data_IF_288916722432
#
_entry.id   IF_288916722432
#
_cell.length_a   1.000
_cell.length_b   1.000
_cell.length_c   1.000
_cell.angle_alpha   90.00
_cell.angle_beta   90.00
_cell.angle_gamma   90.00
#
_symmetry.space_group_name_H-M   'P 1'
#
loop_
_entity.id
_entity.type
_entity.pdbx_description
1 polymer ?
#
# COMPACT_ATOMS: atom_id res chain seq x y z
N UNK A 1 21.62 -18.88 7.69
CA UNK A 1 20.58 -18.28 7.55
C UNK A 1 19.48 -18.34 8.41
N UNK A 2 19.23 -17.36 9.56
CA UNK A 2 18.16 -17.22 10.56
C UNK A 2 16.90 -16.78 9.84
N UNK A 3 15.95 -17.44 10.03
CA UNK A 3 14.71 -17.44 9.34
C UNK A 3 14.36 -15.76 10.62
N UNK A 4 14.06 -15.07 9.08
CA UNK A 4 13.52 -13.47 10.01
C UNK A 4 12.25 -13.88 10.81
N UNK A 5 12.53 -13.62 11.96
CA UNK A 5 11.99 -13.53 13.31
C UNK A 5 10.18 -12.91 12.66
N UNK A 6 9.24 -12.92 13.29
CA UNK A 6 8.15 -12.66 13.89
C UNK A 6 7.43 -10.49 13.60
N UNK A 7 8.91 -10.43 13.43
CA UNK A 7 8.94 -8.65 14.11
C UNK A 7 9.18 -8.31 13.06
N UNK A 8 8.70 -6.69 13.23
CA UNK A 8 8.63 -5.61 12.33
C UNK A 8 9.82 -5.33 11.68
N UNK A 9 9.89 -5.46 10.15
CA UNK A 9 11.24 -4.63 9.73
C UNK A 9 11.28 -3.47 9.19
N UNK A 10 12.03 -2.78 9.47
CA UNK A 10 12.25 -1.12 9.25
C UNK A 10 13.42 -1.21 7.81
N UNK A 11 13.36 -1.00 6.69
CA UNK A 11 14.16 -1.30 5.85
C UNK A 11 13.60 -0.57 4.49
N UNK A 12 14.91 -0.25 3.65
CA UNK A 12 14.83 0.47 2.15
C UNK A 12 15.16 -0.59 1.37
N UNK A 13 14.71 -0.57 0.33
CA UNK A 13 15.59 -1.37 -0.82
C UNK A 13 16.99 -0.68 -1.29
N UNK A 14 17.40 -2.19 -1.73
CA UNK A 14 18.88 -1.80 -2.48
C UNK A 14 19.01 -0.08 -3.30
N UNK A 15 18.17 0.02 -4.25
CA UNK A 15 17.73 1.14 -5.24
C UNK A 15 17.61 2.45 -4.60
N UNK A 16 17.23 2.17 -3.54
CA UNK A 16 16.77 3.59 -3.09
C UNK A 16 17.20 4.53 -2.87
N UNK A 17 17.63 5.42 -3.23
CA UNK A 17 18.26 6.79 -3.52
C UNK A 17 18.20 7.86 -1.51
N UNK A 18 19.25 7.85 -1.01
CA UNK A 18 19.32 8.72 -0.10
C UNK A 18 20.42 9.95 -0.30
N UNK A 19 19.30 11.15 0.04
CA UNK A 19 20.00 12.83 0.10
C UNK A 19 21.22 12.46 0.61
N UNK A 20 21.99 13.42 0.02
CA UNK A 20 23.45 13.61 0.47
C UNK A 20 23.87 14.98 0.71
N UNK A 21 24.82 15.65 1.11
CA UNK A 21 25.08 17.17 0.89
C UNK A 21 25.71 17.25 -0.67
N UNK A 22 26.23 15.91 -1.52
CA UNK A 22 26.97 15.80 -2.88
C UNK A 22 25.91 15.34 -3.75
N UNK A 23 24.49 15.30 -3.59
CA UNK A 23 23.52 14.42 -4.18
C UNK A 23 23.22 13.29 -3.70
N UNK A 24 21.99 12.76 -4.51
CA UNK A 24 21.85 11.58 -3.73
C UNK A 24 22.42 10.18 -4.36
N UNK A 25 22.71 9.32 -2.98
CA UNK A 25 23.51 8.13 -3.39
C UNK A 25 22.45 6.85 -2.94
N UNK A 26 22.73 5.64 -3.52
CA UNK A 26 21.34 4.08 -3.51
C UNK A 26 22.03 4.06 -2.59
N UNK A 27 20.88 3.26 -1.86
CA UNK A 27 21.31 2.65 -0.72
C UNK A 27 22.52 1.70 -0.35
N UNK A 28 22.63 0.41 -1.29
CA UNK A 28 23.51 -0.46 -1.34
C UNK A 28 25.22 0.16 -1.79
N UNK A 29 25.14 1.16 -1.97
CA UNK A 29 26.39 1.84 -2.67
C UNK A 29 26.86 3.38 -1.11
N UNK A 30 25.67 3.27 -0.54
CA UNK A 30 26.31 4.03 0.99
C UNK A 30 27.23 3.30 1.74
N UNK A 31 27.75 4.08 2.87
CA UNK A 31 29.73 3.63 3.29
C UNK A 31 29.09 4.12 4.77
N UNK A 32 29.59 3.44 6.28
CA UNK A 32 30.14 4.03 7.40
C UNK A 32 30.85 5.83 7.04
N UNK A 33 30.57 6.52 7.49
CA UNK A 33 30.94 7.81 7.98
C UNK A 33 30.38 8.81 6.46
N UNK A 34 29.73 7.64 5.51
CA UNK A 34 28.99 9.02 4.44
C UNK A 34 27.95 9.79 5.57
N UNK A 35 28.51 11.00 4.98
CA UNK A 35 26.96 12.59 5.12
C UNK A 35 25.68 12.10 4.44
N UNK A 36 24.80 11.88 5.29
CA UNK A 36 23.59 12.20 4.83
C UNK A 36 22.84 13.77 5.30
N UNK A 37 21.62 13.65 4.34
CA UNK A 37 20.69 15.21 4.56
C UNK A 37 19.23 14.64 5.67
N UNK A 38 19.13 15.06 6.52
CA UNK A 38 18.19 14.76 7.71
C UNK A 38 17.54 16.21 7.77
N UNK A 39 16.26 15.47 8.55
CA UNK A 39 15.04 16.22 8.88
C UNK A 39 14.87 15.95 10.08
N UNK A 40 14.99 17.01 11.25
CA UNK A 40 14.66 16.85 12.84
C UNK A 40 16.08 16.73 14.03
N UNK A 41 15.93 16.05 14.94
CA UNK A 41 16.64 16.20 15.77
C UNK A 41 18.02 15.58 15.39
N UNK A 42 19.14 16.49 15.45
CA UNK A 42 20.51 16.14 15.72
C UNK A 42 21.12 16.57 14.19
N UNK A 43 20.65 17.89 14.11
CA UNK A 43 20.88 18.95 12.75
C UNK A 43 20.80 18.17 11.88
N UNK A 44 20.76 19.06 10.10
CA UNK A 44 20.93 19.00 8.72
C UNK A 44 21.60 17.55 8.16
N UNK A 45 22.71 17.97 8.79
CA UNK A 45 23.64 16.49 7.93
C UNK A 45 24.20 15.63 9.22
N UNK A 46 24.00 14.57 8.76
CA UNK A 46 24.59 13.37 9.81
C UNK A 46 25.41 12.29 9.53
N UNK A 47 26.66 11.73 10.04
CA UNK A 47 27.43 10.60 9.41
C UNK A 47 26.87 9.54 9.90
N UNK A 48 26.35 8.46 8.80
CA UNK A 48 25.65 6.80 9.07
C UNK A 48 26.85 5.95 9.85
N UNK A 49 26.89 6.11 11.08
CA UNK A 49 27.18 5.00 12.26
C UNK A 49 27.35 4.11 11.69
N UNK A 50 26.38 3.38 11.02
CA UNK A 50 26.16 1.52 10.79
C UNK A 50 25.02 1.64 9.42
N UNK A 51 24.99 0.50 8.68
CA UNK A 51 24.83 0.09 7.68
C UNK A 51 24.13 -1.41 8.20
N UNK A 52 22.45 -1.71 8.21
CA UNK A 52 22.47 -3.02 8.34
C UNK A 52 21.37 -3.81 6.99
N UNK A 53 21.90 -4.60 6.76
CA UNK A 53 21.78 -5.68 5.57
C UNK A 53 21.02 -6.64 5.94
N UNK A 54 20.17 -7.44 5.08
CA UNK A 54 19.02 -8.28 5.44
C UNK A 54 18.64 -8.95 4.24
N UNK A 55 18.34 -10.81 4.04
CA UNK A 55 17.89 -10.47 2.88
C UNK A 55 16.75 -11.51 2.89
N UNK A 56 15.39 -11.05 2.59
CA UNK A 56 14.12 -12.06 2.90
C UNK A 56 13.64 -13.29 1.59
N UNK A 57 13.71 -14.81 1.71
CA UNK A 57 12.92 -15.33 1.30
C UNK A 57 11.64 -15.26 1.05
N UNK A 58 11.01 -14.27 -0.04
CA UNK A 58 9.78 -13.66 0.23
C UNK A 58 8.75 -14.78 -0.13
N UNK A 59 9.19 -16.39 -0.63
CA UNK A 59 8.26 -17.26 -1.47
C UNK A 59 8.30 -18.17 -0.61
N UNK A 60 9.11 -18.32 0.37
CA UNK A 60 9.13 -19.48 1.55
C UNK A 60 8.83 -18.61 3.35
N UNK A 61 8.21 -17.39 3.03
CA UNK A 61 7.97 -17.04 4.13
C UNK A 61 6.83 -17.13 4.47
N UNK A 62 6.11 -17.42 5.96
CA UNK A 62 5.19 -18.19 6.32
C UNK A 62 4.26 -17.16 6.35
N UNK A 63 4.27 -15.35 6.55
CA UNK A 63 3.67 -14.79 6.11
C UNK A 63 4.12 -13.30 5.12
N UNK A 64 4.13 -13.87 3.97
CA UNK A 64 4.93 -12.96 2.94
C UNK A 64 4.47 -11.65 2.62
N UNK A 65 3.32 -11.10 3.23
CA UNK A 65 2.51 -9.77 3.56
C UNK A 65 3.25 -9.18 4.31
N UNK A 66 4.01 -9.29 5.44
CA UNK A 66 4.99 -8.87 6.46
C UNK A 66 6.41 -8.53 5.91
N UNK A 67 6.98 -8.90 4.46
CA UNK A 67 8.23 -9.01 4.11
C UNK A 67 8.05 -8.50 2.63
N UNK A 68 6.45 -8.45 1.80
CA UNK A 68 6.57 -7.87 0.56
C UNK A 68 6.56 -6.26 0.98
N UNK A 69 7.27 -5.78 -0.49
CA UNK A 69 7.82 -4.17 -0.14
C UNK A 69 6.73 -3.69 -0.68
N UNK A 70 6.13 -2.52 0.17
CA UNK A 70 5.92 -0.97 -0.22
C UNK A 70 6.18 -0.03 -1.48
N UNK A 71 5.73 -0.54 -2.47
CA UNK A 71 5.74 0.39 -3.37
C UNK A 71 4.92 1.73 -2.75
N UNK A 72 5.51 3.31 -2.79
CA UNK A 72 5.03 4.56 -2.90
C UNK A 72 5.52 5.00 -4.26
N UNK A 73 4.64 5.05 -4.56
CA UNK A 73 4.61 6.02 -6.77
C UNK A 73 5.25 7.35 -6.39
N UNK A 74 5.71 7.90 -7.57
CA UNK A 74 6.33 9.10 -7.83
C UNK A 74 5.39 9.72 -7.34
N UNK A 75 5.59 10.98 -6.57
CA UNK A 75 4.13 12.16 -6.58
C UNK A 75 3.28 11.63 -5.66
N UNK A 76 2.89 10.37 -4.95
CA UNK A 76 1.84 10.13 -4.57
C UNK A 76 1.39 10.48 -3.24
N UNK A 77 2.56 10.94 -2.21
CA UNK A 77 2.32 11.53 -0.98
C UNK A 77 1.97 12.67 -0.90
N UNK A 78 2.81 13.77 -1.75
CA UNK A 78 2.48 15.27 -1.63
C UNK A 78 2.83 15.60 -3.06
N UNK A 79 2.58 16.41 -3.67
CA UNK A 79 3.43 17.08 -5.22
C UNK A 79 4.56 17.15 -5.28
N UNK A 80 4.98 16.35 -6.36
CA UNK A 80 6.59 15.59 -6.57
C UNK A 80 7.40 15.21 -5.16
N UNK A 81 6.73 14.14 -4.29
CA UNK A 81 7.27 13.34 -3.33
C UNK A 81 6.74 12.10 -3.18
N UNK A 82 6.77 11.02 -3.27
CA UNK A 82 8.38 10.80 -3.29
C UNK A 82 8.53 11.64 -5.15
N UNK A 83 9.44 11.99 -5.05
CA UNK A 83 10.25 12.38 -6.35
C UNK A 83 10.50 11.01 -7.48
N UNK A 84 10.42 10.08 -6.74
CA UNK A 84 10.66 8.56 -7.68
C UNK A 84 9.68 7.83 -7.09
N UNK A 85 9.49 6.38 -7.99
CA UNK A 85 8.58 5.44 -6.81
C UNK A 85 9.96 5.14 -5.59
N UNK A 86 9.38 5.10 -4.52
CA UNK A 86 10.22 4.71 -3.24
C UNK A 86 9.66 2.88 -3.08
N UNK A 87 10.33 2.06 -2.35
CA UNK A 87 10.37 1.22 -2.00
C UNK A 87 10.84 0.97 -0.64
N UNK A 88 10.25 0.30 0.41
CA UNK A 88 10.28 0.44 1.51
C UNK A 88 9.73 -0.76 2.16
N UNK A 89 10.11 -1.72 3.13
CA UNK A 89 9.12 -2.81 4.08
C UNK A 89 8.29 -2.45 4.62
N UNK A 90 6.88 -3.29 4.94
CA UNK A 90 5.78 -2.75 5.50
C UNK A 90 5.50 -1.81 6.69
N UNK A 91 6.42 -1.77 7.74
CA UNK A 91 6.61 -1.31 8.71
C UNK A 91 7.63 0.26 8.91
N UNK A 92 8.51 0.02 7.35
CA UNK A 92 9.03 1.19 7.73
C UNK A 92 8.36 2.56 7.40
N UNK A 93 8.83 3.86 8.66
CA UNK A 93 7.50 4.77 8.97
C UNK A 93 8.48 5.71 7.96
N UNK A 94 7.36 6.52 7.51
CA UNK A 94 7.30 7.00 6.85
C UNK A 94 6.76 8.68 7.40
N UNK A 95 7.54 9.97 7.66
CA UNK A 95 7.14 10.98 8.25
C UNK A 95 6.11 11.70 7.05
N UNK A 96 4.55 12.08 7.95
CA UNK A 96 3.51 12.79 7.63
C UNK A 96 3.63 13.98 8.29
N UNK A 97 3.50 14.93 8.03
CA UNK A 97 3.45 16.14 8.89
C UNK A 97 4.43 16.44 10.17
N UNK A 98 3.76 16.02 11.29
CA UNK A 98 4.83 15.67 12.36
C UNK A 98 5.28 13.98 12.91
N UNK A 99 4.72 13.17 12.41
CA UNK A 99 4.34 12.18 12.68
C UNK A 99 4.30 10.98 11.91
N UNK A 100 5.37 9.49 12.25
CA UNK A 100 5.49 8.50 11.46
C UNK A 100 4.85 7.65 11.62
N UNK A 101 4.93 7.13 10.51
CA UNK A 101 3.87 6.03 10.06
C UNK A 101 3.89 5.27 8.95
N UNK A 102 4.01 3.77 9.37
CA UNK A 102 3.89 2.65 8.71
C UNK A 102 4.23 2.76 7.30
N UNK A 103 4.32 2.81 6.40
CA UNK A 103 4.00 2.41 4.88
C UNK A 103 2.97 1.77 4.74
N UNK A 104 2.69 0.21 5.56
CA UNK A 104 1.39 -0.34 5.24
C UNK A 104 0.18 0.11 5.75
N UNK A 105 0.19 1.12 6.76
CA UNK A 105 -1.09 1.93 6.74
C UNK A 105 -1.42 3.07 5.59
N UNK A 106 -0.27 3.73 4.71
CA UNK A 106 -0.78 4.35 3.48
C UNK A 106 -1.35 3.56 2.39
N UNK A 107 -0.89 2.27 2.45
CA UNK A 107 -1.57 1.45 1.69
C UNK A 107 -3.33 2.15 1.37
N UNK A 108 -3.08 2.69 -0.56
CA UNK A 108 -4.59 3.16 -1.29
C UNK A 108 -4.95 2.19 -2.55
N UNK A 109 -4.23 1.11 -2.65
CA UNK A 109 -4.41 0.57 -3.73
C UNK A 109 -4.28 0.79 -5.49
N UNK A 110 -3.77 2.54 -5.34
CA UNK A 110 -3.56 2.69 -7.10
C UNK A 110 -2.04 3.67 -6.56
N UNK A 111 -1.90 4.37 -5.52
CA UNK A 111 -0.65 5.08 -6.05
C UNK A 111 0.53 4.74 -4.69
N UNK A 112 0.12 3.97 -3.36
CA UNK A 112 0.49 3.22 -2.65
C UNK A 112 0.27 1.80 -2.43
N UNK A 113 0.80 0.70 -3.10
CA UNK A 113 0.57 -1.14 -2.95
C UNK A 113 1.74 -1.57 -2.35
N UNK A 114 1.92 -2.79 -2.31
CA UNK A 114 1.76 -3.89 -1.60
C UNK A 114 2.36 -4.54 -3.30
N UNK A 115 3.60 -4.82 -3.54
CA UNK A 115 4.06 -5.69 -4.09
C UNK A 115 4.08 -6.91 -4.65
N UNK A 116 3.33 -7.67 -5.07
CA UNK A 116 2.90 -9.32 -5.14
C UNK A 116 4.61 -10.26 -5.38
N UNK A 117 4.69 -10.02 -6.61
CA UNK A 117 5.59 -10.73 -7.66
C UNK A 117 6.97 -10.55 -7.06
N UNK A 118 7.35 -10.72 -5.96
CA UNK A 118 9.17 -10.95 -5.59
C UNK A 118 9.13 -12.31 -4.54
N UNK A 119 10.39 -13.07 -5.26
CA UNK A 119 10.73 -14.81 -4.86
C UNK A 119 12.00 -14.37 -3.42
N UNK A 120 12.12 -12.93 -3.59
CA UNK A 120 13.64 -13.18 -2.71
C UNK A 120 13.38 -11.00 -2.82
N UNK A 121 13.86 -10.67 -1.56
CA UNK A 121 14.00 -9.14 -1.06
C UNK A 121 15.37 -9.04 -0.69
N UNK A 122 16.41 -8.28 -1.11
CA UNK A 122 17.16 -7.81 0.34
C UNK A 122 16.67 -6.18 0.38
N UNK A 123 17.11 -5.91 1.94
CA UNK A 123 17.01 -5.21 2.46
C UNK A 123 18.08 -4.44 3.19
N UNK A 124 18.23 -3.23 3.53
CA UNK A 124 19.24 -2.30 4.42
C UNK A 124 18.33 -1.28 5.17
N UNK A 125 18.61 -0.96 6.11
CA UNK A 125 19.14 0.30 7.17
C UNK A 125 20.28 0.90 7.62
N UNK A 126 20.07 2.05 7.82
CA UNK A 126 20.89 2.94 8.11
C UNK A 126 21.08 3.48 9.19
N UNK A 127 21.88 3.95 10.38
CA UNK A 127 21.79 4.23 11.69
C UNK A 127 22.74 5.40 11.90
N UNK A 128 22.27 6.57 12.32
CA UNK A 128 23.15 8.16 12.63
C UNK A 128 23.18 7.89 13.87
N UNK A 129 23.90 9.04 14.59
CA UNK A 129 23.91 9.50 15.61
C UNK A 129 22.84 9.38 16.72
N UNK A 130 22.08 10.24 16.10
CA UNK A 130 20.73 10.53 17.04
C UNK A 130 19.48 9.92 16.15
N UNK A 131 18.86 9.04 16.49
CA UNK A 131 17.52 8.49 15.81
C UNK A 131 16.74 9.88 14.86
N UNK A 132 16.75 10.13 13.83
CA UNK A 132 16.53 11.04 12.41
C UNK A 132 15.27 10.34 11.67
N UNK A 133 15.46 11.72 10.87
CA UNK A 133 14.90 11.35 9.32
C UNK A 133 15.01 11.65 8.56
N UNK A 134 15.84 10.63 7.82
CA UNK A 134 16.63 10.70 6.00
C UNK A 134 15.42 11.25 4.87
N UNK A 135 16.20 11.98 3.97
CA UNK A 135 15.37 12.02 2.67
C UNK A 135 15.59 11.08 1.79
N UNK A 136 14.43 9.98 1.76
CA UNK A 136 14.73 8.60 0.81
C UNK A 136 14.09 8.93 -0.37
N UNK A 137 14.46 9.17 -1.83
CA UNK A 137 13.67 8.96 -2.92
C UNK A 137 12.82 10.87 -2.88
N UNK A 138 13.30 11.33 -1.93
CA UNK A 138 12.64 12.56 -1.71
C UNK A 138 11.54 12.69 -0.61
N UNK A 139 11.26 11.49 -0.14
CA UNK A 139 10.60 11.33 0.87
C UNK A 139 11.32 11.47 2.53
N UNK A 140 10.96 11.48 3.47
CA UNK A 140 11.35 12.03 4.74
C UNK A 140 10.99 10.42 5.21
N UNK A 141 11.72 9.53 5.41
CA UNK A 141 11.94 8.10 5.99
C UNK A 141 12.59 8.53 7.43
N UNK A 142 12.13 7.36 8.26
CA UNK A 142 13.04 7.03 9.53
C UNK A 142 13.95 6.26 9.31
N UNK A 143 15.16 6.87 10.21
CA UNK A 143 16.47 6.02 10.04
C UNK A 143 16.82 5.00 11.27
N UNK A 144 17.37 4.28 11.38
CA UNK A 144 17.39 3.33 12.45
C UNK A 144 17.12 3.37 14.05
N UNK A 145 16.21 3.24 14.86
CA UNK A 145 16.29 2.84 15.96
C UNK A 145 16.62 1.85 16.76
N UNK A 146 17.94 1.92 17.45
CA UNK A 146 18.48 0.37 18.02
C UNK A 146 17.63 0.46 19.45
N UNK A 147 16.65 -0.37 19.01
CA UNK A 147 15.41 -1.08 19.61
C UNK A 147 16.00 -2.73 20.23
N UNK A 148 17.24 -3.03 20.11
CA UNK A 148 17.74 -4.08 20.64
C UNK A 148 17.23 -5.23 19.49
N UNK A 149 16.57 -5.10 18.17
CA UNK A 149 16.48 -5.94 17.38
C UNK A 149 18.03 -5.62 16.01
N UNK A 150 18.73 -5.24 16.82
CA UNK A 150 20.09 -5.26 15.25
C UNK A 150 20.86 -6.69 15.19
N UNK A 151 20.53 -7.96 15.90
CA UNK A 151 20.35 -9.34 15.49
C UNK A 151 19.70 -9.75 14.07
N UNK A 152 19.11 -9.33 14.22
CA UNK A 152 18.27 -9.73 12.59
C UNK A 152 18.86 -9.06 11.56
N UNK A 153 20.01 -8.03 11.70
CA UNK A 153 20.76 -8.29 10.44
C UNK A 153 21.57 -8.91 10.10
N UNK A 154 22.06 -9.71 8.90
CA UNK A 154 23.34 -10.84 8.43
C UNK A 154 24.58 -9.94 9.05
N UNK A 155 24.78 -8.69 9.20
CA UNK A 155 26.17 -8.47 9.65
C UNK A 155 25.91 -7.85 10.62
N UNK A 156 25.36 -8.27 11.94
CA UNK A 156 25.35 -7.50 13.24
C UNK A 156 25.98 -8.16 13.98
N UNK A 157 27.00 -9.03 13.33
CA UNK A 157 28.24 -9.30 14.10
C UNK A 157 29.64 -8.82 13.85
N UNK A 158 29.77 -7.73 12.69
CA UNK A 158 30.65 -6.57 12.32
C UNK A 158 31.11 -5.85 13.40
N UNK A 159 29.90 -5.13 14.71
CA UNK A 159 30.03 -4.43 15.41
C UNK A 159 30.78 -4.83 16.38
N UNK A 160 31.56 -5.82 16.61
CA UNK A 160 32.14 -6.49 17.61
C UNK A 160 33.93 -6.31 18.06
N UNK A 161 34.39 -5.52 16.76
CA UNK A 161 35.71 -5.36 16.48
C UNK A 161 36.23 -3.56 16.86
N UNK A 162 35.02 -2.85 17.06
CA UNK A 162 35.39 -1.23 17.43
C UNK A 162 35.09 -1.32 18.76
N UNK A 163 35.83 -0.88 19.76
CA UNK A 163 35.92 -0.48 20.96
C UNK A 163 35.01 0.39 21.95
N UNK A 164 34.87 1.29 21.15
CA UNK A 164 34.26 3.01 21.33
C UNK A 164 32.42 2.65 21.47
N UNK A 165 31.90 1.61 21.26
CA UNK A 165 30.57 1.62 20.82
C UNK A 165 29.27 1.56 21.78
N UNK A 166 29.56 1.14 22.71
CA UNK A 166 28.86 1.12 24.26
C UNK A 166 29.07 2.40 25.38
N UNK A 167 29.98 3.16 24.86
CA UNK A 167 30.07 4.61 25.45
C UNK A 167 28.92 6.07 24.96
N UNK A 168 28.16 6.12 23.43
CA UNK A 168 27.20 6.51 22.90
C UNK A 168 26.16 6.24 22.61
N UNK A 169 25.11 5.56 22.96
CA UNK A 169 24.17 5.09 22.57
C UNK A 169 23.14 6.23 23.26
N UNK A 170 23.06 7.07 22.66
CA UNK A 170 22.18 8.28 23.40
C UNK A 170 20.57 8.17 23.02
N UNK A 171 20.37 7.25 21.95
CA UNK A 171 18.79 7.17 21.86
C UNK A 171 18.57 5.60 22.34
N UNK A 172 18.48 5.22 23.56
CA UNK A 172 17.82 4.15 23.84
C UNK A 172 16.24 4.61 24.23
N UNK A 173 15.36 4.39 23.37
CA UNK A 173 13.85 4.66 23.79
C UNK A 173 13.25 5.98 23.03
N UNK A 174 14.09 7.00 22.71
CA UNK A 174 13.30 7.90 22.09
C UNK A 174 12.78 8.09 20.56
N UNK A 175 11.80 8.01 20.10
CA UNK A 175 11.58 8.11 18.24
C UNK A 175 12.03 9.92 18.17
N UNK A 176 12.40 10.35 16.88
CA UNK A 176 12.46 11.53 16.62
C UNK A 176 11.01 12.43 16.08
N UNK A 177 10.56 11.89 15.90
CA UNK A 177 9.21 11.88 16.34
C UNK A 177 7.85 10.69 16.34
N UNK A 178 6.50 11.57 17.11
CA UNK A 178 6.04 10.55 17.57
C UNK A 178 5.43 9.40 16.13
N UNK A 179 5.29 7.95 16.59
CA UNK A 179 4.53 7.23 15.47
C UNK A 179 3.34 6.86 15.91
N UNK A 180 2.68 6.87 14.47
CA UNK A 180 1.37 6.27 14.39
C UNK A 180 1.22 4.97 14.36
N UNK A 181 1.03 4.30 15.79
CA UNK A 181 0.67 2.40 15.13
C UNK A 181 -0.60 2.29 15.34
N UNK A 182 -1.90 3.03 15.75
CA UNK A 182 -2.95 2.60 15.44
C UNK A 182 -3.16 3.01 14.45
N UNK A 183 -4.45 1.98 13.73
CA UNK A 183 -5.21 1.77 12.81
C UNK A 183 -6.51 3.30 12.51
N UNK A 184 -7.04 3.14 13.97
CA UNK A 184 -7.83 3.84 13.54
C UNK A 184 -7.93 5.76 13.52
N UNK A 185 -6.82 5.98 13.98
CA UNK A 185 -6.28 7.45 13.66
C UNK A 185 -5.69 7.14 12.71
N UNK A 186 -5.67 6.59 11.66
CA UNK A 186 -5.33 6.74 9.72
C UNK A 186 -6.03 7.81 9.13
N UNK A 187 -7.52 8.11 9.44
CA UNK A 187 -8.48 8.30 8.37
C UNK A 187 -8.51 9.42 7.91
N UNK A 188 -7.82 10.74 8.70
CA UNK A 188 -7.35 12.03 8.41
C UNK A 188 -6.24 11.84 6.78
N UNK A 189 -5.48 10.99 6.95
CA UNK A 189 -4.29 10.80 6.56
C UNK A 189 -4.70 9.98 4.90
N UNK A 190 -5.34 8.91 5.09
CA UNK A 190 -6.17 8.37 4.05
C UNK A 190 -7.05 9.52 2.41
N UNK A 191 -8.21 9.93 3.57
CA UNK A 191 -8.63 11.25 3.14
C UNK A 191 -7.35 11.75 2.24
N UNK A 192 -6.04 12.21 2.63
CA UNK A 192 -5.26 13.22 2.23
C UNK A 192 -4.84 12.20 0.93
N UNK A 193 -4.83 11.34 1.20
CA UNK A 193 -4.01 10.10 -0.39
C UNK A 193 -4.92 9.87 -1.03
N UNK A 194 -5.79 9.83 -0.71
CA UNK A 194 -7.35 9.64 -1.68
C UNK A 194 -7.27 11.08 -2.29
N UNK A 195 -7.54 12.18 -1.93
CA UNK A 195 -7.49 13.36 -2.65
C UNK A 195 -6.51 13.40 -3.67
N UNK A 196 -5.18 12.89 -2.78
CA UNK A 196 -4.17 13.23 -3.86
C UNK A 196 -4.14 11.72 -5.23
N UNK A 197 -4.64 11.05 -4.66
CA UNK A 197 -4.72 9.92 -5.72
C UNK A 197 -6.02 10.63 -6.87
N UNK A 198 -6.79 11.62 -6.75
CA UNK A 198 -7.53 12.02 -7.45
C UNK A 198 -7.09 13.21 -8.49
N UNK A 199 -5.93 13.85 -7.82
CA UNK A 199 -4.90 14.88 -8.06
C UNK A 199 -3.97 14.00 -9.42
N UNK A 200 -3.54 12.84 -9.04
CA UNK A 200 -3.05 12.35 -10.00
C UNK A 200 -4.06 11.51 -11.01
N UNK A 201 -4.89 12.02 -11.40
CA UNK A 201 -6.04 11.04 -12.81
C UNK A 201 -6.59 10.21 -11.84
N UNK A 202 -6.39 9.85 -10.78
CA UNK A 202 -7.42 8.79 -10.38
C UNK A 202 -9.00 8.67 -10.23
N UNK A 203 -9.85 7.86 -10.35
CA UNK A 203 -11.25 8.26 -10.27
C UNK A 203 -11.97 7.19 -9.38
N UNK A 204 -13.05 7.28 -8.37
CA UNK A 204 -13.61 6.31 -7.57
C UNK A 204 -14.76 5.92 -8.03
N UNK A 205 -14.85 4.47 -8.65
CA UNK A 205 -16.02 4.39 -9.33
C UNK A 205 -17.11 2.94 -7.99
N UNK A 206 -18.08 2.66 -8.41
CA UNK A 206 -19.02 1.95 -7.05
C UNK A 206 -18.88 0.39 -8.11
N UNK A 207 -18.86 0.56 -9.80
CA UNK A 207 -18.57 -0.68 -10.28
C UNK A 207 -17.24 -0.85 -10.22
N UNK A 208 -16.59 -2.38 -10.03
CA UNK A 208 -15.21 -2.46 -10.55
C UNK A 208 -15.45 -2.53 -11.87
N UNK A 209 -14.38 -2.47 -12.72
CA UNK A 209 -13.69 -3.22 -13.99
C UNK A 209 -13.40 -4.07 -14.30
N UNK A 210 -14.31 -5.28 -13.98
CA UNK A 210 -14.38 -6.46 -13.70
C UNK A 210 -14.02 -6.87 -15.26
N UNK A 211 -12.90 -7.85 -15.55
CA UNK A 211 -12.67 -8.74 -16.69
C UNK A 211 -12.75 -10.40 -17.13
N UNK A 212 -13.23 -10.80 -17.95
CA UNK A 212 -13.12 -12.10 -17.96
C UNK A 212 -12.46 -12.30 -19.30
N UNK A 213 -11.44 -13.22 -19.29
CA UNK A 213 -10.44 -13.37 -20.61
C UNK A 213 -10.45 -14.66 -20.78
N UNK A 214 -11.03 -14.93 -22.12
CA UNK A 214 -11.02 -16.04 -22.82
C UNK A 214 -10.08 -16.33 -24.15
N UNK A 215 -8.79 -17.12 -23.64
CA UNK A 215 -7.66 -16.64 -24.30
C UNK A 215 -7.09 -15.24 -24.56
N UNK A 216 -7.35 -15.07 -26.15
CA UNK A 216 -6.99 -13.58 -26.57
C UNK A 216 -8.20 -12.41 -26.28
N UNK A 217 -9.49 -12.85 -26.11
CA UNK A 217 -10.33 -12.33 -25.89
C UNK A 217 -11.11 -12.11 -24.79
N UNK A 218 -11.28 -10.33 -24.45
CA UNK A 218 -11.64 -9.73 -23.43
C UNK A 218 -13.14 -9.31 -23.32
N UNK A 219 -13.80 -9.95 -22.26
CA UNK A 219 -15.46 -9.74 -22.22
C UNK A 219 -15.42 -8.72 -20.62
N UNK A 220 -16.23 -7.34 -20.81
CA UNK A 220 -16.51 -6.85 -19.60
C UNK A 220 -18.09 -7.27 -18.81
N UNK A 221 -17.95 -6.93 -17.74
CA UNK A 221 -18.95 -7.32 -16.71
C UNK A 221 -20.49 -6.56 -17.29
N UNK A 222 -21.31 -7.19 -16.82
CA UNK A 222 -22.32 -6.22 -16.75
C UNK A 222 -23.12 -6.51 -15.18
N UNK A 223 -23.37 -5.45 -14.90
CA UNK A 223 -24.50 -5.45 -13.50
C UNK A 223 -25.47 -6.01 -13.97
N UNK A 224 -26.02 -6.89 -12.90
CA UNK A 224 -27.09 -7.68 -13.32
C UNK A 224 -27.98 -7.42 -12.07
N UNK A 225 -27.19 -6.67 -10.54
CA UNK A 225 -27.64 -6.60 -9.43
C UNK A 225 -26.93 -6.02 -8.56
N UNK A 226 -27.26 -5.59 -7.23
CA UNK A 226 -26.32 -5.12 -6.01
C UNK A 226 -25.60 -6.35 -6.08
N UNK A 227 -24.00 -6.09 -6.32
CA UNK A 227 -23.17 -6.64 -6.21
C UNK A 227 -23.01 -8.12 -7.37
N UNK A 228 -24.02 -8.12 -7.96
CA UNK A 228 -24.01 -8.92 -8.77
C UNK A 228 -23.30 -8.76 -10.70
N UNK A 229 -22.03 -9.33 -10.82
CA UNK A 229 -22.03 -8.76 -11.83
C UNK A 229 -21.99 -10.01 -13.15
N UNK A 230 -22.09 -10.01 -14.42
CA UNK A 230 -22.94 -10.97 -15.32
C UNK A 230 -21.91 -10.97 -16.26
N UNK A 231 -20.67 -11.89 -16.77
CA UNK A 231 -20.20 -12.22 -18.34
C UNK A 231 -20.97 -12.86 -19.30
N UNK A 232 -21.04 -12.76 -19.89
CA UNK A 232 -22.31 -13.64 -21.05
C UNK A 232 -21.11 -14.44 -22.77
N UNK A 233 -20.51 -15.20 -22.29
CA UNK A 233 -19.97 -15.69 -23.23
C UNK A 233 -20.39 -16.74 -24.59
N UNK A 234 -20.37 -16.49 -25.87
CA UNK A 234 -20.86 -16.98 -26.57
C UNK A 234 -19.97 -18.51 -27.30
N UNK A 235 -21.17 -19.44 -28.07
CA UNK A 235 -20.30 -20.81 -27.91
C UNK A 235 -19.03 -21.05 -28.60
N UNK A 236 -18.52 -20.34 -29.21
CA UNK A 236 -17.10 -19.99 -29.48
C UNK A 236 -16.34 -19.35 -28.76
N UNK A 237 -16.38 -18.78 -27.80
CA UNK A 237 -15.56 -18.17 -26.47
C UNK A 237 -15.50 -19.34 -26.01
N UNK A 238 -16.69 -19.94 -25.30
CA UNK A 238 -17.62 -21.25 -24.40
C UNK A 238 -16.32 -22.48 -24.92
N UNK A 239 -16.22 -22.64 -26.13
CA UNK A 239 -15.40 -23.85 -26.72
C UNK A 239 -13.54 -23.60 -26.46
N UNK A 240 -13.51 -22.52 -26.65
CA UNK A 240 -12.29 -21.74 -25.85
C UNK A 240 -11.88 -21.86 -24.30
N UNK A 241 -12.64 -21.83 -23.61
CA UNK A 241 -12.68 -21.91 -21.88
C UNK A 241 -12.08 -23.04 -21.25
N UNK A 242 -11.13 -23.63 -21.83
CA UNK A 242 -9.94 -24.12 -21.33
C UNK A 242 -9.15 -23.37 -20.36
N UNK A 243 -9.66 -22.36 -20.83
CA UNK A 243 -8.34 -21.07 -19.78
C UNK A 243 -9.15 -19.68 -19.57
N UNK A 244 -10.08 -19.84 -18.79
CA UNK A 244 -10.88 -18.90 -18.16
C UNK A 244 -9.56 -17.94 -17.03
N UNK A 245 -9.77 -16.60 -17.44
CA UNK A 245 -9.16 -15.28 -16.73
C UNK A 245 -9.91 -14.74 -16.01
N UNK A 246 -10.41 -14.58 -14.92
CA UNK A 246 -10.61 -12.99 -14.23
C UNK A 246 -10.04 -12.78 -13.98
N UNK A 247 -10.20 -11.29 -13.76
CA UNK A 247 -8.92 -10.02 -13.80
C UNK A 247 -9.90 -8.87 -13.09
N UNK A 248 -9.48 -8.08 -12.08
CA UNK A 248 -9.60 -7.17 -11.71
C UNK A 248 -8.59 -6.03 -12.47
N UNK A 249 -9.00 -5.11 -13.13
CA UNK A 249 -8.25 -3.26 -13.41
C UNK A 249 -8.77 -2.19 -13.05
N UNK A 250 -10.16 -2.49 -11.91
CA UNK A 250 -9.97 -1.23 -10.85
C UNK A 250 -9.30 -1.90 -9.42
N UNK A 251 -9.41 -0.97 -8.64
CA UNK A 251 -8.86 -1.06 -7.21
C UNK A 251 -9.35 -1.13 -6.27
N UNK A 252 -9.51 -2.05 -5.22
CA UNK A 252 -11.15 -1.09 -4.11
C UNK A 252 -10.29 0.03 -3.04
N UNK A 253 -10.71 1.10 -2.96
CA UNK A 253 -10.57 2.59 -2.28
C UNK A 253 -10.74 2.16 -1.07
N UNK A 254 -9.37 2.84 -0.56
CA UNK A 254 -9.08 2.75 1.07
C UNK A 254 -10.08 3.62 1.70
N UNK A 255 -10.66 4.39 1.25
CA UNK A 255 -11.33 5.51 2.23
C UNK A 255 -12.33 5.18 2.93
N UNK A 256 -12.98 3.45 2.33
CA UNK A 256 -13.85 2.75 3.31
C UNK A 256 -13.59 1.23 3.93
N UNK A 257 -12.20 1.18 3.19
CA UNK A 257 -11.48 -0.30 3.49
C UNK A 257 -11.15 -0.04 4.51
N UNK A 258 -11.79 -1.70 5.46
CA UNK A 258 -10.80 -1.93 6.75
C UNK A 258 -9.97 -2.24 6.77
N UNK A 259 -8.89 -1.07 7.66
CA UNK A 259 -6.99 -1.66 7.58
C UNK A 259 -6.81 -2.37 7.81
N UNK A 260 -5.95 -3.19 6.97
CA UNK A 260 -5.20 -4.80 6.80
C UNK A 260 -5.90 -5.44 5.82
N UNK A 261 -7.27 -4.66 4.95
CA UNK A 261 -7.55 -5.28 3.51
C UNK A 261 -6.61 -5.89 2.62
N UNK A 262 -6.72 -7.03 1.84
CA UNK A 262 -6.49 -7.15 0.60
C UNK A 262 -7.21 -5.99 -0.34
N UNK A 263 -6.35 -5.14 -1.06
CA UNK A 263 -6.82 -4.32 -2.20
C UNK A 263 -7.54 -4.99 -2.81
N UNK A 264 -8.05 -6.35 -3.15
CA UNK A 264 -8.63 -6.82 -4.13
C UNK A 264 -10.33 -6.89 -3.97
N UNK A 265 -11.41 -7.61 -4.87
CA UNK A 265 -12.32 -7.52 -4.95
C UNK A 265 -12.73 -8.71 -4.04
N UNK A 266 -13.81 -8.95 -3.23
CA UNK A 266 -14.06 -9.82 -2.34
C UNK A 266 -15.40 -10.70 -2.82
N UNK A 267 -15.15 -11.73 -3.35
CA UNK A 267 -16.51 -12.59 -4.32
C UNK A 267 -16.86 -13.44 -2.56
N UNK A 268 -18.25 -13.82 -3.05
CA UNK A 268 -18.70 -14.62 -2.06
C UNK A 268 -19.58 -16.17 -2.63
N UNK A 269 -19.11 -15.80 -3.84
CA UNK A 269 -19.09 -16.89 -5.05
C UNK A 269 -19.34 -16.91 -6.39
N UNK A 270 -19.32 -17.76 -6.71
CA UNK A 270 -19.17 -17.91 -8.65
C UNK A 270 -20.84 -18.51 -8.57
N UNK A 271 -21.51 -18.30 -10.13
CA UNK A 271 -22.52 -19.40 -10.33
C UNK A 271 -22.30 -19.16 -11.91
N UNK A 272 -22.31 -20.53 -12.39
CA UNK A 272 -21.96 -20.76 -13.68
C UNK A 272 -23.03 -21.39 -14.29
N UNK A 273 -23.81 -20.58 -15.41
CA UNK A 273 -24.93 -21.07 -16.43
C UNK A 273 -24.97 -21.49 -17.48
N UNK A 274 -25.54 -22.46 -18.18
CA UNK A 274 -25.91 -22.85 -19.54
C UNK A 274 -27.47 -23.23 -19.67
N UNK A 275 -27.47 -22.59 -20.28
CA UNK A 275 -29.18 -22.73 -20.26
C UNK A 275 -30.18 -23.09 -19.01
N UNK A 276 -30.64 -24.17 -18.84
CA UNK A 276 -31.48 -24.87 -17.58
C UNK A 276 -30.53 -25.11 -16.67
N UNK A 277 -28.99 -25.41 -17.01
CA UNK A 277 -28.22 -25.89 -16.01
C UNK A 277 -27.39 -24.98 -15.07
N UNK A 278 -27.34 -25.31 -14.02
CA UNK A 278 -26.64 -24.07 -13.38
C UNK A 278 -25.37 -24.60 -12.26
N UNK A 279 -24.61 -24.37 -12.06
CA UNK A 279 -23.44 -24.95 -11.07
C UNK A 279 -23.31 -23.60 -10.16
N UNK A 280 -23.60 -23.40 -8.56
CA UNK A 280 -23.66 -22.77 -7.78
C UNK A 280 -21.84 -22.86 -6.84
N UNK A 281 -20.99 -22.09 -7.25
CA UNK A 281 -19.94 -22.21 -5.84
C UNK A 281 -19.76 -21.19 -4.98
N UNK A 282 -20.18 -21.58 -3.78
CA UNK A 282 -19.91 -20.67 -2.77
C UNK A 282 -18.14 -20.02 -2.14
N UNK A 283 -18.17 -19.14 -1.52
CA UNK A 283 -16.50 -18.91 -1.72
C UNK A 283 -15.60 -19.89 -0.48
N UNK A 284 -16.30 -20.89 0.29
CA UNK A 284 -16.07 -21.89 1.21
C UNK A 284 -15.74 -23.00 0.15
N UNK A 285 -16.03 -23.18 -1.44
CA UNK A 285 -15.96 -24.36 -1.87
C UNK A 285 -14.98 -25.46 -2.19
N UNK A 286 -14.33 -26.32 -1.96
CA UNK A 286 -12.75 -26.70 -2.33
C UNK A 286 -12.54 -26.66 -3.11
N UNK A 287 -13.25 -26.62 -4.39
CA UNK A 287 -13.22 -26.52 -6.28
C UNK A 287 -12.28 -25.14 -6.26
N UNK A 288 -12.24 -23.86 -5.02
CA UNK A 288 -12.08 -22.69 -4.55
C UNK A 288 -10.00 -22.83 -4.56
N UNK A 289 -9.75 -23.90 -3.48
CA UNK A 289 -8.75 -23.63 -2.42
C UNK A 289 -7.20 -23.37 -3.21
N UNK A 290 -7.28 -24.07 -4.50
CA UNK A 290 -6.12 -24.40 -4.86
C UNK A 290 -5.82 -23.05 -6.35
N UNK A 291 -6.92 -22.28 -6.63
CA UNK A 291 -6.71 -21.47 -7.52
C UNK A 291 -5.55 -20.26 -7.57
N UNK A 292 -4.81 -20.22 -8.30
CA UNK A 292 -4.11 -19.13 -8.00
C UNK A 292 -4.42 -17.58 -8.20
N UNK A 293 -4.04 -16.72 -7.30
CA UNK A 293 -4.99 -15.44 -7.45
C UNK A 293 -6.33 -15.13 -6.88
N UNK A 294 -6.57 -15.89 -5.99
CA UNK A 294 -7.94 -16.43 -5.15
C UNK A 294 -7.35 -17.00 -3.82
N UNK A 295 -7.48 -15.68 -2.82
CA UNK A 295 -7.11 -15.56 -1.32
C UNK A 295 -8.05 -17.28 -1.08
N UNK A 296 -7.57 -17.03 0.52
CA UNK A 296 -7.98 -18.24 1.24
C UNK A 296 -9.67 -17.67 1.45
N UNK A 297 -10.50 -18.96 2.18
CA UNK A 297 -11.16 -18.47 2.42
C UNK A 297 -11.47 -18.12 3.80
N UNK A 298 -12.39 -16.33 3.92
CA UNK A 298 -12.03 -15.46 5.04
C UNK A 298 -13.50 -15.37 5.53
N UNK A 299 -13.56 -15.05 7.29
CA UNK A 299 -14.99 -14.66 7.49
C UNK A 299 -15.00 -13.25 7.83
N UNK A 300 -16.22 -12.67 7.57
CA UNK A 300 -16.27 -11.23 7.69
C UNK A 300 -16.13 -10.90 9.13
N UNK A 301 -15.73 -9.45 9.18
CA UNK A 301 -14.74 -8.67 10.30
C UNK A 301 -15.94 -9.45 11.61
N UNK A 302 -15.59 -8.96 12.97
CA UNK A 302 -16.55 -9.14 13.72
C UNK A 302 -17.60 -7.69 13.58
N UNK A 303 -19.17 -8.22 13.73
CA UNK A 303 -20.13 -6.97 13.74
C UNK A 303 -20.73 -6.40 12.47
N UNK A 304 -19.69 -7.02 11.36
CA UNK A 304 -20.52 -7.62 10.22
C UNK A 304 -20.84 -8.67 9.56
N UNK A 305 -22.41 -8.45 9.15
CA UNK A 305 -23.00 -9.59 8.79
C UNK A 305 -22.67 -10.31 7.31
N UNK A 306 -22.15 -11.01 7.34
CA UNK A 306 -22.15 -11.69 5.67
C UNK A 306 -21.91 -13.18 5.57
N UNK A 307 -21.09 -14.11 4.77
CA UNK A 307 -20.81 -15.05 3.91
C UNK A 307 -19.55 -14.95 4.39
N UNK A 308 -18.37 -16.67 4.48
CA UNK A 308 -17.44 -16.61 3.80
C UNK A 308 -16.97 -15.93 2.54
N UNK A 309 -16.08 -14.97 2.27
CA UNK A 309 -14.96 -14.78 0.83
C UNK A 309 -14.07 -15.05 0.93
N UNK A 310 -13.80 -14.45 -0.32
CA UNK A 310 -12.57 -14.97 -1.14
C UNK A 310 -11.95 -13.83 -1.64
N UNK A 311 -10.61 -13.19 -1.27
CA UNK A 311 -9.95 -11.78 -2.05
C UNK A 311 -9.80 -12.28 -3.82
N UNK A 312 -9.70 -11.41 -4.79
CA UNK A 312 -9.71 -11.49 -6.15
C UNK A 312 -8.15 -10.88 -5.94
N UNK A 313 -6.87 -11.57 -6.19
CA UNK A 313 -5.31 -10.87 -6.60
C UNK A 313 -5.03 -11.03 -7.92
N UNK A 314 -4.89 -10.04 -8.67
CA UNK A 314 -4.84 -9.81 -10.02
C UNK A 314 -5.65 -10.70 -10.61
N UNK A 315 -4.82 -11.35 -11.16
CA UNK A 315 -5.82 -12.28 -12.52
C UNK A 315 -5.77 -13.66 -11.77
N UNK A 316 -6.97 -14.05 -11.85
CA UNK A 316 -7.53 -15.52 -11.22
C UNK A 316 -7.71 -16.47 -12.20
N UNK A 317 -7.11 -17.49 -12.51
CA UNK A 317 -7.28 -18.45 -13.44
C UNK A 317 -8.32 -19.79 -12.97
N UNK A 318 -9.82 -19.64 -13.67
CA UNK A 318 -10.48 -20.26 -13.40
C UNK A 318 -10.28 -21.81 -13.87
N UNK A 319 -10.19 -22.83 -13.20
CA UNK A 319 -9.79 -23.94 -13.77
C UNK A 319 -11.06 -24.47 -14.61
N UNK A 320 -10.67 -25.46 -15.66
CA UNK A 320 -12.24 -26.03 -16.09
C UNK A 320 -12.72 -27.09 -15.42
N UNK A 321 -12.06 -27.24 -14.47
CA UNK A 321 -13.23 -28.45 -13.81
C UNK A 321 -14.28 -27.78 -12.89
N UNK A 322 -14.03 -26.26 -13.02
CA UNK A 322 -15.50 -25.38 -12.52
C UNK A 322 -16.58 -25.61 -13.01
N UNK A 323 -16.15 -25.72 -14.48
CA UNK A 323 -17.18 -26.28 -15.46
C UNK A 323 -17.93 -27.74 -15.58
N UNK A 324 -17.44 -28.91 -14.92
CA UNK A 324 -17.93 -29.76 -14.62
C UNK A 324 -19.46 -29.78 -14.11
N UNK A 325 -20.57 -30.51 -15.08
CA UNK A 325 -21.70 -30.75 -14.71
C UNK A 325 -22.95 -29.82 -15.43
N UNK A 326 -22.10 -28.93 -16.06
CA UNK A 326 -22.74 -28.30 -17.48
C UNK A 326 -22.07 -28.80 -18.67
N UNK A 327 -24.11 -29.29 -18.94
CA UNK A 327 -23.85 -29.55 -20.60
C UNK A 327 -22.74 -29.36 -21.76
N UNK A 328 -22.44 -29.84 -21.88
CA UNK A 328 -21.78 -29.57 -23.62
C UNK A 328 -22.14 -28.38 -23.84
N UNK A 329 -21.30 -27.52 -24.13
CA UNK A 329 -22.16 -26.16 -25.03
C UNK A 329 -22.32 -26.05 -26.21
N UNK A 330 -22.85 -27.15 -26.70
CA UNK A 330 -23.00 -27.27 -27.85
C UNK A 330 -23.88 -28.14 -28.20
N UNK A 331 -25.31 -27.14 -29.10
CA UNK A 331 -26.35 -27.59 -29.47
C UNK A 331 -26.13 -28.20 -30.88
N UNK A 332 -26.76 -29.35 -31.87
CA UNK A 332 -26.30 -29.25 -33.06
C UNK A 332 -27.64 -28.77 -34.02
N UNK A 333 -28.73 -27.83 -33.27
CA UNK A 333 -29.58 -26.95 -33.42
C UNK A 333 -30.02 -25.43 -32.88
N UNK A 334 -29.26 -24.86 -33.91
CA UNK A 334 -30.00 -23.64 -33.83
C UNK A 334 -29.97 -22.81 -32.84
N UNK A 335 -29.91 -23.35 -32.05
CA UNK A 335 -29.74 -21.53 -30.59
C UNK A 335 -27.83 -21.98 -29.61
N UNK A 336 -27.38 -20.71 -29.77
CA UNK A 336 -26.25 -20.39 -29.27
C UNK A 336 -26.59 -20.78 -27.73
N UNK A 337 -25.77 -21.98 -27.28
CA UNK A 337 -25.66 -21.78 -25.81
C UNK A 337 -24.94 -20.74 -25.24
N UNK A 338 -25.65 -19.74 -24.81
CA UNK A 338 -24.57 -18.43 -23.67
C UNK A 338 -24.34 -19.28 -22.43
N UNK A 339 -22.97 -19.09 -21.96
CA UNK A 339 -22.34 -19.53 -20.63
C UNK A 339 -22.31 -18.04 -20.03
N UNK A 340 -23.13 -17.94 -18.90
CA UNK A 340 -23.20 -17.37 -17.94
C UNK A 340 -22.58 -17.22 -16.78
N UNK A 341 -21.86 -16.28 -16.78
CA UNK A 341 -20.74 -16.35 -15.46
C UNK A 341 -21.44 -15.27 -14.55
N UNK A 342 -21.65 -15.35 -13.01
CA UNK A 342 -22.10 -14.50 -12.68
C UNK A 342 -21.08 -14.83 -11.23
N UNK A 343 -20.72 -13.31 -10.55
CA UNK A 343 -19.28 -12.92 -10.04
C UNK A 343 -20.22 -12.05 -9.05
N UNK A 344 -20.50 -13.07 -7.67
CA UNK A 344 -20.97 -12.06 -6.44
C UNK A 344 -19.97 -11.51 -5.48
N UNK A 345 -20.27 -10.34 -5.19
CA UNK A 345 -18.87 -9.24 -4.53
C UNK A 345 -19.65 -9.50 -2.98
N UNK A 346 -18.65 -9.83 -2.36
CA UNK A 346 -19.43 -9.96 -0.66
C UNK A 346 -19.17 -8.46 -0.10
N UNK A 347 -18.81 -7.70 -0.66
CA UNK A 347 -18.22 -5.70 -0.10
C UNK A 347 -18.57 -5.43 -1.46
N UNK A 348 -19.49 -4.18 -1.47
CA UNK A 348 -19.37 -3.02 -2.30
C UNK A 348 -19.05 -1.64 -1.90
N UNK A 349 -17.71 -1.92 -1.74
CA UNK A 349 -16.44 -1.07 -1.80
C UNK A 349 -15.92 -0.24 -2.62
N UNK A 350 -15.86 1.49 -2.77
CA UNK A 350 -15.85 1.91 -4.07
C UNK A 350 -14.62 0.98 -4.89
N UNK A 351 -14.11 1.35 -6.15
CA UNK A 351 -13.21 1.04 -6.69
C UNK A 351 -12.66 2.50 -7.02
N UNK A 352 -10.65 2.06 -7.24
CA UNK A 352 -10.57 3.61 -8.76
C UNK A 352 -10.61 2.47 -9.79
N UNK A 353 -10.32 3.80 -10.81
CA UNK A 353 -10.03 3.63 -11.73
C UNK A 353 -9.43 4.81 -11.91
N UNK A 354 -7.82 4.77 -13.06
CA UNK A 354 -6.97 5.19 -13.69
C UNK A 354 -8.41 5.99 -14.65
N UNK A 355 -8.46 7.73 -14.71
CA UNK A 355 -9.04 8.42 -15.50
C UNK A 355 -8.74 7.56 -17.16
N UNK A 356 -9.87 7.34 -18.10
CA UNK A 356 -9.43 7.33 -19.18
C UNK A 356 -8.53 7.84 -19.89
N UNK A 357 -7.95 7.50 -20.63
CA UNK A 357 -6.93 8.07 -21.20
C UNK A 357 -7.38 9.17 -22.79
N UNK A 358 -8.19 10.07 -22.02
CA UNK A 358 -8.78 11.02 -22.68
C UNK A 358 -7.31 11.67 -23.20
N UNK A 359 -7.36 12.24 -24.88
CA UNK A 359 -5.88 13.21 -25.00
C UNK A 359 -5.75 14.06 -23.95
N UNK A 360 -4.47 14.00 -23.93
CA UNK A 360 -3.67 14.96 -22.86
C UNK A 360 -4.23 16.25 -22.70
N UNK A 361 -4.87 17.10 -21.52
CA UNK A 361 -5.32 18.00 -21.30
C UNK A 361 -4.33 18.96 -22.11
N UNK A 362 -4.95 19.85 -22.94
CA UNK A 362 -3.61 20.72 -23.42
C UNK A 362 -3.02 21.46 -22.27
N UNK A 363 -2.08 21.36 -22.41
CA UNK A 363 -1.04 22.65 -21.06
C UNK A 363 -2.13 23.85 -20.68
N UNK A 364 -2.73 24.60 -19.57
CA UNK A 364 -3.53 25.38 -19.30
C UNK A 364 -2.26 26.83 -19.04
N UNK A 365 -2.19 27.51 -20.23
CA UNK A 365 -1.01 28.56 -20.66
C UNK A 365 -1.55 29.25 -19.41
N UNK A 366 -0.73 29.50 -18.75
CA UNK A 366 -0.79 30.28 -17.03
C UNK A 366 0.01 31.54 -18.20
N UNK A 367 -0.81 32.69 -18.08
CA UNK A 367 -0.38 33.84 -18.60
C UNK A 367 0.68 34.43 -17.59
N UNK A 368 2.28 34.29 -18.05
CA UNK A 368 3.15 34.49 -17.44
C UNK A 368 3.20 36.05 -17.47
N UNK A 369 2.59 36.93 -16.48
CA UNK A 369 3.38 37.78 -16.16
C UNK A 369 4.69 37.85 -16.09
N UNK A 370 5.65 38.81 -16.89
CA UNK A 370 7.04 38.87 -16.06
C UNK A 370 7.49 39.76 -15.13
N UNK A 371 7.83 39.22 -14.19
CA UNK A 371 7.85 39.79 -13.15
C UNK A 371 9.79 39.44 -12.29
N UNK A 372 10.66 39.85 -12.86
CA UNK A 372 11.79 39.87 -12.08
C UNK A 372 11.44 39.55 -10.70
N UNK A 373 11.91 38.67 -10.16
CA UNK A 373 12.12 38.93 -8.58
C UNK A 373 13.00 37.80 -7.91
N UNK A 374 13.97 37.66 -7.05
CA UNK A 374 14.82 37.19 -6.51
C UNK A 374 15.01 35.52 -5.74
N UNK A 375 15.44 34.95 -5.54
CA UNK A 375 15.30 33.83 -4.69
C UNK A 375 14.95 34.03 -2.93
N UNK A 376 13.79 33.91 -2.59
CA UNK A 376 13.09 33.79 -1.56
C UNK A 376 12.40 32.51 -1.41
N UNK A 377 13.18 31.60 0.15
CA UNK A 377 11.48 30.23 -0.13
C UNK A 377 10.24 30.96 0.26
N UNK A 378 9.61 29.73 -0.53
CA UNK A 378 8.43 29.43 0.03
C UNK A 378 8.14 29.58 1.19
N UNK A 379 6.83 30.18 1.93
CA UNK A 379 6.61 29.81 3.72
C UNK A 379 5.89 28.16 3.55
N UNK A 380 6.20 27.33 3.93
CA UNK A 380 5.77 26.51 4.55
C UNK A 380 3.88 27.21 5.17
N UNK A 381 2.99 25.63 4.50
CA UNK A 381 1.62 25.89 4.99
C UNK A 381 1.82 25.89 6.82
N UNK A 382 0.93 26.71 7.74
CA UNK A 382 0.89 26.37 8.93
C UNK A 382 1.27 24.87 9.73
N UNK A 383 1.62 25.26 11.13
CA UNK A 383 2.15 23.57 11.23
C UNK A 383 0.69 23.59 12.14
N UNK A 384 -0.30 22.29 12.43
CA UNK A 384 -1.19 21.64 13.20
C UNK A 384 -1.00 21.84 14.13
N UNK A 385 -0.97 22.42 15.20
CA UNK A 385 -0.88 22.41 16.61
C UNK A 385 -1.67 21.77 17.53
N UNK A 386 -0.79 20.74 18.41
CA UNK A 386 -1.67 19.93 18.50
C UNK A 386 -0.82 20.27 20.59
N UNK A 387 -1.95 20.98 21.23
CA UNK A 387 -1.28 20.64 22.82
C UNK A 387 -0.48 19.71 23.31
N UNK A 388 0.71 19.42 23.46
CA UNK A 388 1.40 18.25 24.62
C UNK A 388 0.57 18.43 25.85
N UNK A 389 -0.15 17.26 26.29
CA UNK A 389 -0.59 17.43 28.31
C UNK A 389 0.81 16.67 28.51
N UNK A 390 1.52 18.00 30.05
CA UNK A 390 2.04 17.08 30.55
C UNK A 390 2.43 15.61 31.03
N UNK A 391 3.63 14.95 30.88
CA UNK A 391 3.70 13.48 30.72
C UNK A 391 5.07 13.22 31.98
N UNK A 392 4.10 11.97 32.86
CA UNK A 392 4.98 12.04 33.95
C UNK A 392 6.31 10.90 33.33
N UNK A 393 7.92 11.03 34.31
CA UNK A 393 8.78 10.02 33.65
C UNK A 393 8.84 9.28 34.09
N UNK A 394 8.14 8.64 34.77
CA UNK A 394 8.06 7.14 35.13
C UNK A 394 6.99 5.89 34.97
N UNK A 395 6.20 6.67 33.90
CA UNK A 395 4.90 5.89 33.12
C UNK A 395 5.76 5.59 31.58
N UNK A 396 6.41 4.01 31.23
CA UNK A 396 7.20 4.17 30.12
C UNK A 396 6.21 3.15 28.80
N UNK A 397 5.49 3.08 28.08
CA UNK A 397 5.62 2.47 27.23
C UNK A 397 5.13 3.66 25.57
N UNK A 398 6.08 3.98 25.25
CA UNK A 398 6.33 4.35 23.54
C UNK A 398 5.17 4.90 23.28
N UNK A 399 5.21 6.77 23.65
CA UNK A 399 4.50 7.63 23.40
C UNK A 399 3.23 7.05 21.78
N UNK A 400 2.34 6.90 21.79
CA UNK A 400 0.80 6.79 21.40
C UNK A 400 0.18 8.43 21.09
N UNK A 401 0.03 8.84 19.85
CA UNK A 401 -0.45 9.87 19.55
C UNK A 401 -1.73 9.68 18.91
N UNK A 402 -3.64 9.98 19.44
CA UNK A 402 -4.39 10.04 18.30
C UNK A 402 -4.38 11.59 17.94
N UNK A 403 -4.63 11.11 16.46
CA UNK A 403 -4.78 12.43 15.40
C UNK A 403 -6.31 13.07 15.89
N UNK A 404 -6.47 14.14 15.79
CA UNK A 404 -8.34 14.13 15.79
C UNK A 404 -8.99 14.46 15.37
N UNK A 405 -9.92 13.55 15.36
CA UNK A 405 -10.92 14.08 14.68
C UNK A 405 -11.09 15.24 13.68
N UNK A 406 -11.87 14.57 12.21
CA UNK A 406 -12.03 15.68 11.22
C UNK A 406 -12.88 17.39 11.61
N UNK A 407 -14.08 16.78 12.86
CA UNK A 407 -14.43 17.93 13.38
C UNK A 407 -13.63 18.91 14.56
N UNK A 408 -12.63 18.37 15.33
CA UNK A 408 -11.80 19.17 15.58
C UNK A 408 -11.01 20.19 14.96
N UNK A 409 -10.46 19.92 13.75
CA UNK A 409 -10.07 20.30 12.69
C UNK A 409 -10.36 21.81 12.51
N UNK A 410 -12.11 21.56 11.99
CA UNK A 410 -12.87 22.38 11.68
C UNK A 410 -12.91 24.30 13.14
N UNK A 411 -13.10 23.09 14.30
CA UNK A 411 -13.47 24.22 15.43
C UNK A 411 -11.72 24.81 15.94
N UNK A 412 -11.15 24.41 15.57
CA UNK A 412 -9.38 24.87 15.79
C UNK A 412 -9.52 26.29 14.46
N UNK A 413 -9.87 26.23 13.19
CA UNK A 413 -9.47 27.14 12.05
C UNK A 413 -10.70 28.11 12.61
N UNK A 414 -11.49 27.73 12.76
CA UNK A 414 -12.46 29.38 13.63
C UNK A 414 -12.39 30.14 14.72
N UNK A 415 -11.70 29.35 15.47
CA UNK A 415 -11.27 29.92 16.87
C UNK A 415 -10.05 31.03 16.66
N UNK A 416 -9.55 30.87 15.76
CA UNK A 416 -7.98 31.52 14.99
C UNK A 416 -8.67 32.55 14.20
N UNK A 417 -9.45 32.22 13.61
CA UNK A 417 -9.98 33.56 12.45
C UNK A 417 -10.93 34.34 13.57
N UNK A 418 -11.57 33.68 14.70
CA UNK A 418 -12.30 35.05 15.52
C UNK A 418 -11.01 35.50 16.46
N UNK A 419 -9.84 35.28 16.49
CA UNK A 419 -8.84 35.88 17.34
C UNK A 419 -7.97 36.90 16.33
N UNK A 420 -7.90 36.65 14.99
CA UNK A 420 -7.02 37.56 14.16
C UNK A 420 -8.04 38.82 13.52
N UNK A 421 -9.29 39.15 13.74
CA UNK A 421 -10.00 40.23 13.70
C UNK A 421 -10.28 41.00 15.19
#
# INVERSE_FOLDING_TARGET
MLPVGDAPMLCFTPETRIATPRGEVRMRDLRVGHLVLCQGIGGAVQPIKWIGKVQAEIARHPRPERVRPILIKAGALEDGVPSRDLRVSPDHAILRGIVLVPARLLLNGVTILQEQDWPQITYYHLELPRHSVVIADGAPAESWLDDGRRSQFSNSGVTVRFVDFEGACASRGLTCFPVLRDERSTAPLRASLAARARDLGFQEVDEPDMRLRVGESVFKSQLAGPGRYVFRLNAEAATTAQRLGLSLTSRVSTETAAVGRQLGAAISGLMLRAGHASVSIGAGDPRLRSIRGLGAPEAPPPGVRGGLRRWIEGIVRLPPTLLAGLPRLFSAQGNVPVLEIEVFLAEQDPFWLPAEAGPPAAPKKRRTRNTKLAAAAAPMAPPIMLRAGALDPDDNPFNVVTLPSATGIALAEREDAERAG
#
